data_IF_587900449263
#
_entry.id   IF_587900449263
#
_cell.length_a   1.000
_cell.length_b   1.000
_cell.length_c   1.000
_cell.angle_alpha   90.00
_cell.angle_beta   90.00
_cell.angle_gamma   90.00
#
_symmetry.space_group_name_H-M   'P 1'
#
loop_
_entity.id
_entity.type
_entity.pdbx_description
1 polymer ?
#
# COMPACT_ATOMS: atom_id res chain seq x y z
N UNK A 1 -47.96 26.99 37.21
CA UNK A 1 -47.62 27.35 36.56
C UNK A 1 -45.81 27.26 36.71
N UNK A 2 -45.09 26.77 36.00
CA UNK A 2 -44.67 26.47 34.35
C UNK A 2 -43.37 26.13 34.31
N UNK A 3 -43.74 24.37 33.40
CA UNK A 3 -42.51 24.50 32.32
C UNK A 3 -40.99 23.74 33.26
N UNK A 4 -41.41 22.55 33.36
CA UNK A 4 -39.82 21.40 32.85
C UNK A 4 -38.94 22.22 31.83
N UNK A 5 -37.64 22.12 32.17
CA UNK A 5 -36.21 22.14 30.98
C UNK A 5 -35.56 21.56 31.08
N UNK A 6 -36.19 20.61 30.18
CA UNK A 6 -35.41 19.27 29.87
C UNK A 6 -34.79 19.13 28.37
N UNK A 7 -33.63 19.93 28.29
CA UNK A 7 -32.56 20.25 27.27
C UNK A 7 -31.07 19.52 27.27
N UNK A 8 -29.96 18.82 27.24
CA UNK A 8 -29.88 18.24 25.15
C UNK A 8 -28.98 17.40 25.57
N UNK A 9 -29.34 16.15 25.35
CA UNK A 9 -27.94 15.23 25.68
C UNK A 9 -27.29 15.11 23.61
N UNK A 10 -26.07 15.99 24.24
CA UNK A 10 -25.38 16.09 22.85
C UNK A 10 -25.20 14.47 22.79
N UNK A 11 -25.42 14.20 21.38
CA UNK A 11 -25.04 13.22 21.11
C UNK A 11 -23.45 13.16 19.76
N UNK A 12 -22.71 13.03 20.80
CA UNK A 12 -21.10 13.09 20.14
C UNK A 12 -21.51 11.95 19.26
N UNK A 13 -21.27 12.19 17.85
CA UNK A 13 -21.48 11.72 16.31
C UNK A 13 -19.43 11.26 16.74
N UNK A 14 -19.57 9.89 17.08
CA UNK A 14 -18.31 9.34 16.63
C UNK A 14 -17.99 9.03 15.15
N UNK A 15 -17.18 10.02 14.78
CA UNK A 15 -16.66 9.98 13.49
C UNK A 15 -15.50 8.71 13.43
N UNK A 16 -16.22 7.53 12.80
CA UNK A 16 -15.68 6.03 12.80
C UNK A 16 -14.57 6.49 11.52
N UNK A 17 -13.65 6.48 12.43
CA UNK A 17 -12.71 6.73 11.46
C UNK A 17 -11.64 5.57 10.62
N UNK A 18 -12.52 4.75 9.95
CA UNK A 18 -12.18 3.72 9.18
C UNK A 18 -10.75 3.29 8.68
N UNK A 19 -9.77 2.98 9.90
CA UNK A 19 -8.50 2.75 9.87
C UNK A 19 -8.41 2.05 8.41
N UNK A 20 -8.05 2.36 7.34
CA UNK A 20 -7.27 1.64 6.30
C UNK A 20 -6.13 1.15 6.31
N UNK A 21 -5.86 -0.48 7.13
CA UNK A 21 -4.96 -0.76 7.42
C UNK A 21 -4.18 -1.82 6.11
N UNK A 22 -3.32 -1.99 6.25
CA UNK A 22 -2.54 -2.70 5.37
C UNK A 22 -2.86 -3.92 5.60
N UNK A 23 -3.00 -4.80 4.11
CA UNK A 23 -3.72 -5.92 4.64
C UNK A 23 -2.90 -7.06 3.49
N UNK A 24 -2.14 -7.96 3.64
CA UNK A 24 -1.77 -9.18 3.06
C UNK A 24 -3.36 -10.01 2.51
N UNK A 25 -3.67 -10.13 1.61
CA UNK A 25 -4.78 -11.04 1.44
C UNK A 25 -4.36 -12.53 1.83
N UNK A 26 -5.32 -13.52 1.50
CA UNK A 26 -5.11 -14.85 1.81
C UNK A 26 -5.18 -15.29 0.75
N UNK A 27 -4.32 -15.61 -0.20
CA UNK A 27 -4.08 -16.48 -1.64
C UNK A 27 -5.34 -17.33 -2.19
N UNK A 28 -6.15 -17.28 -3.29
CA UNK A 28 -7.07 -17.95 -3.54
C UNK A 28 -6.74 -19.06 -4.96
N UNK A 29 -7.42 -20.00 -5.76
CA UNK A 29 -7.02 -20.42 -6.97
C UNK A 29 -7.51 -19.24 -7.91
N UNK A 30 -8.30 -18.32 -7.64
CA UNK A 30 -8.92 -16.88 -8.54
C UNK A 30 -7.95 -15.47 -8.32
N UNK A 31 -7.80 -15.59 -7.08
CA UNK A 31 -6.82 -14.25 -6.68
C UNK A 31 -5.57 -14.24 -5.96
N UNK A 32 -4.14 -14.32 -6.70
CA UNK A 32 -3.10 -15.23 -6.07
C UNK A 32 -1.86 -13.90 -6.46
N UNK A 33 -0.74 -13.94 -6.92
CA UNK A 33 0.07 -12.92 -7.20
C UNK A 33 0.45 -13.17 -9.21
N UNK A 34 0.38 -14.92 -8.91
CA UNK A 34 -0.07 -15.41 -10.25
C UNK A 34 -0.94 -14.78 -11.42
N UNK A 35 -2.51 -14.79 -11.13
CA UNK A 35 -3.66 -14.05 -11.25
C UNK A 35 -2.89 -12.63 -11.95
N UNK A 36 -2.13 -11.92 -10.78
CA UNK A 36 -2.41 -10.42 -11.36
C UNK A 36 -0.82 -10.09 -12.00
N UNK A 37 0.08 -10.67 -11.74
CA UNK A 37 1.80 -10.64 -12.37
C UNK A 37 2.13 -11.63 -13.38
N UNK A 38 1.27 -12.77 -13.59
CA UNK A 38 2.01 -13.52 -14.51
C UNK A 38 1.41 -13.29 -16.10
N UNK A 39 1.79 -13.77 -17.35
CA UNK A 39 1.33 -13.87 -18.32
C UNK A 39 0.35 -14.82 -18.38
N UNK A 40 -1.24 -14.05 -18.97
CA UNK A 40 -2.43 -15.04 -18.92
C UNK A 40 -3.16 -14.90 -17.50
N UNK A 41 -3.11 -14.40 -16.52
CA UNK A 41 -3.50 -14.05 -15.62
C UNK A 41 -5.09 -13.53 -15.61
N UNK A 42 -5.95 -14.23 -15.51
CA UNK A 42 -7.41 -13.10 -15.23
C UNK A 42 -7.04 -11.60 -14.98
N UNK A 43 -6.38 -11.01 -14.12
CA UNK A 43 -6.03 -9.89 -13.69
C UNK A 43 -5.09 -9.04 -14.21
N UNK A 44 -4.36 -9.67 -14.98
CA UNK A 44 -3.00 -9.11 -15.79
C UNK A 44 -2.97 -7.58 -16.17
N UNK A 45 -4.29 -7.70 -16.92
CA UNK A 45 -4.34 -6.04 -17.78
C UNK A 45 -4.78 -5.09 -16.59
N UNK A 46 -5.76 -5.74 -15.08
CA UNK A 46 -6.04 -4.71 -14.00
C UNK A 46 -4.49 -3.31 -14.33
N UNK A 47 -4.68 -2.20 -13.30
CA UNK A 47 -3.58 -1.71 -12.40
C UNK A 47 -3.07 -2.03 -11.02
N UNK A 48 -2.05 -2.61 -11.07
CA UNK A 48 -1.23 -3.31 -9.85
C UNK A 48 0.62 -2.75 -9.86
N UNK A 49 1.01 -3.35 -9.10
CA UNK A 49 2.57 -3.63 -8.95
C UNK A 49 2.76 -4.52 -8.44
N UNK A 50 3.44 -5.22 -9.74
CA UNK A 50 4.37 -6.50 -9.35
C UNK A 50 5.69 -6.33 -8.84
N UNK A 51 6.19 -6.78 -7.66
CA UNK A 51 7.40 -7.02 -6.99
C UNK A 51 8.41 -8.54 -7.01
N UNK A 52 9.49 -8.19 -7.13
CA UNK A 52 10.70 -8.91 -6.61
C UNK A 52 11.38 -8.78 -5.45
N UNK A 53 11.48 -9.24 -3.95
CA UNK A 53 11.98 -9.44 -2.91
C UNK A 53 12.76 -10.06 -2.36
N UNK A 54 13.87 -10.05 -1.37
CA UNK A 54 14.39 -10.76 -0.48
C UNK A 54 13.04 -11.59 0.15
N UNK A 55 12.94 -12.79 0.61
CA UNK A 55 11.80 -13.05 1.95
C UNK A 55 12.38 -13.10 3.25
N UNK A 56 13.38 -12.23 3.61
CA UNK A 56 13.16 -11.68 4.57
C UNK A 56 13.18 -10.47 4.65
N UNK A 57 13.02 -9.52 3.59
CA UNK A 57 12.46 -8.00 3.80
C UNK A 57 10.59 -9.02 3.88
N UNK A 58 9.98 -9.43 2.53
CA UNK A 58 8.74 -10.05 2.82
C UNK A 58 7.97 -10.34 3.69
N UNK A 59 8.97 -11.60 4.98
CA UNK A 59 8.93 -11.55 6.19
C UNK A 59 8.81 -10.51 7.03
N UNK A 60 9.55 -9.51 6.41
CA UNK A 60 9.43 -8.24 7.73
C UNK A 60 7.89 -7.51 7.27
N UNK A 61 7.81 -7.18 5.97
CA UNK A 61 6.74 -6.67 5.62
C UNK A 61 5.16 -6.93 6.41
N UNK A 62 5.09 -8.66 6.54
CA UNK A 62 4.13 -9.46 6.90
C UNK A 62 4.10 -9.61 8.26
N UNK A 63 5.24 -9.02 8.94
CA UNK A 63 5.00 -9.30 10.57
C UNK A 63 4.75 -7.65 11.18
N UNK A 64 4.62 -6.60 10.14
CA UNK A 64 4.47 -5.43 10.33
C UNK A 64 2.81 -5.30 9.93
N UNK A 65 2.08 -5.41 8.91
CA UNK A 65 0.84 -5.44 7.94
C UNK A 65 0.25 -6.33 9.46
N UNK A 66 0.80 -7.30 10.07
CA UNK A 66 -0.37 -8.24 10.58
C UNK A 66 -0.34 -7.54 12.46
N UNK A 67 0.60 -6.78 12.72
CA UNK A 67 1.14 -5.82 13.66
C UNK A 67 0.21 -4.33 13.16
N UNK A 68 -1.38 -4.30 13.06
CA UNK A 68 -1.89 -2.93 13.39
C UNK A 68 -1.02 -2.07 13.78
N UNK A 69 -0.87 -1.13 13.44
CA UNK A 69 0.21 -0.16 14.02
C UNK A 69 -1.16 1.00 14.68
N UNK A 70 -1.65 0.12 15.95
CA UNK A 70 -2.80 1.36 16.82
C UNK A 70 -2.14 1.82 18.15
N UNK A 71 -1.05 1.73 18.15
CA UNK A 71 -0.51 2.16 19.69
C UNK A 71 0.67 3.43 20.03
N UNK A 72 0.97 3.82 18.71
CA UNK A 72 2.27 4.70 18.81
C UNK A 72 2.52 6.37 18.70
N UNK A 73 1.47 6.82 18.43
CA UNK A 73 1.15 8.07 18.29
C UNK A 73 -0.16 8.84 18.93
N UNK A 74 -0.70 8.14 19.90
CA UNK A 74 -1.51 9.39 21.01
C UNK A 74 -0.42 10.27 20.82
N UNK A 75 -1.02 11.50 20.58
CA UNK A 75 -0.83 13.26 20.95
C UNK A 75 0.65 13.51 19.85
N UNK A 76 0.54 14.31 19.24
CA UNK A 76 0.70 15.53 18.61
C UNK A 76 1.02 15.67 17.24
N UNK A 77 1.38 14.63 16.18
CA UNK A 77 1.29 14.64 14.57
C UNK A 77 -0.02 14.64 14.16
N UNK A 78 -1.21 15.01 14.01
CA UNK A 78 -2.11 14.42 13.43
C UNK A 78 -2.00 14.94 11.98
N UNK A 79 -0.81 15.55 11.04
CA UNK A 79 -1.04 15.79 9.91
C UNK A 79 -0.84 14.62 8.78
N UNK A 80 -0.04 14.11 8.92
CA UNK A 80 0.75 13.29 8.31
C UNK A 80 0.43 11.37 8.85
N UNK A 81 -0.68 11.10 7.79
CA UNK A 81 -0.91 9.52 8.30
C UNK A 81 0.44 8.38 8.37
N UNK A 82 1.07 8.04 8.82
CA UNK A 82 2.17 6.87 9.04
C UNK A 82 0.77 5.41 8.90
N UNK A 83 -0.04 5.18 8.38
CA UNK A 83 -0.69 3.87 8.18
C UNK A 83 -0.23 3.82 6.75
N UNK A 84 0.45 2.27 7.05
CA UNK A 84 0.44 1.48 5.55
C UNK A 84 -0.87 0.93 5.19
N UNK A 85 -0.77 1.92 3.89
CA UNK A 85 -2.25 1.71 2.99
C UNK A 85 -2.25 0.84 2.00
N UNK A 86 -2.60 -0.40 2.06
CA UNK A 86 -2.41 -1.46 0.31
C UNK A 86 -2.75 -2.73 0.76
N UNK A 87 -3.70 -3.25 -0.28
CA UNK A 87 -4.06 -4.10 0.03
C UNK A 87 -3.01 -5.52 -1.40
N UNK A 88 -2.61 -6.24 -0.82
CA UNK A 88 -2.07 -7.50 -1.98
C UNK A 88 -1.90 -9.02 -1.45
N UNK A 89 -1.26 -9.34 -2.48
CA UNK A 89 -0.72 -10.93 -2.23
C UNK A 89 0.93 -11.27 -2.45
N UNK A 90 1.09 -12.02 -1.86
CA UNK A 90 2.62 -12.75 -1.27
C UNK A 90 1.94 -14.05 -2.56
N UNK A 91 3.69 -14.03 -3.36
CA UNK A 91 3.55 -15.55 -3.99
C UNK A 91 3.63 -16.29 -2.96
N UNK A 92 3.38 -17.63 -3.51
CA UNK A 92 3.95 -19.37 -2.03
C UNK A 92 5.15 -19.06 -2.25
N UNK A 93 5.92 -18.84 -2.70
CA UNK A 93 7.93 -19.07 -2.43
C UNK A 93 7.88 -17.64 -1.79
N UNK A 94 7.34 -16.63 -1.44
CA UNK A 94 7.27 -15.76 -0.95
C UNK A 94 8.83 -14.92 -0.93
N UNK A 95 9.04 -14.77 -2.33
CA UNK A 95 9.82 -13.93 -3.21
C UNK A 95 9.09 -13.03 -4.04
N UNK A 96 8.01 -13.09 -4.36
CA UNK A 96 7.23 -12.00 -5.02
C UNK A 96 5.99 -11.22 -4.39
N UNK A 97 5.36 -10.33 -4.87
CA UNK A 97 4.31 -10.11 -4.17
C UNK A 97 3.69 -9.12 -5.34
N UNK A 98 2.29 -9.01 -5.41
CA UNK A 98 1.40 -8.06 -5.88
C UNK A 98 0.97 -6.95 -4.88
N UNK A 99 1.03 -5.51 -5.61
CA UNK A 99 -0.03 -4.37 -4.80
C UNK A 99 -0.81 -4.10 -5.68
N UNK A 100 -1.87 -4.05 -5.21
CA UNK A 100 -3.33 -4.03 -5.63
C UNK A 100 -3.77 -2.54 -5.90
N UNK A 101 -3.77 -1.67 -6.93
CA UNK A 101 -3.97 -0.16 -6.34
C UNK A 101 -5.62 -0.37 -5.81
N UNK A 102 -6.01 0.68 -5.08
CA UNK A 102 -7.34 1.15 -4.15
C UNK A 102 -8.12 2.10 -5.10
N UNK A 103 -9.21 2.00 -5.54
CA UNK A 103 -9.80 2.76 -5.84
C UNK A 103 -10.28 4.05 -5.29
N UNK A 104 -10.26 3.99 -3.99
CA UNK A 104 -10.55 5.14 -2.84
C UNK A 104 -9.39 6.04 -2.41
N UNK A 105 -8.62 5.10 -2.35
CA UNK A 105 -6.88 5.69 -2.22
C UNK A 105 -5.76 6.47 -3.31
N UNK A 106 -6.40 6.14 -4.54
CA UNK A 106 -5.73 6.76 -5.98
C UNK A 106 -4.91 7.77 -5.60
N UNK A 107 -5.47 8.36 -4.69
CA UNK A 107 -4.40 10.12 -4.66
C UNK A 107 -3.13 9.32 -3.22
N UNK A 108 -3.10 8.75 -2.86
CA UNK A 108 -2.34 8.31 -1.56
C UNK A 108 -1.39 7.32 -2.51
N UNK A 109 -0.22 7.35 -2.29
CA UNK A 109 0.63 5.90 -2.80
C UNK A 109 0.42 4.91 -1.37
N UNK A 110 0.58 3.61 -1.87
CA UNK A 110 0.88 2.65 -0.87
C UNK A 110 2.28 2.68 -0.16
N UNK A 111 2.03 2.60 1.15
CA UNK A 111 3.39 2.59 2.07
C UNK A 111 4.01 1.11 2.62
N UNK A 112 4.86 1.19 1.79
CA UNK A 112 5.62 -0.19 2.73
C UNK A 112 6.54 -0.08 3.82
N UNK A 113 6.54 -0.30 5.01
CA UNK A 113 7.61 0.23 5.69
C UNK A 113 8.21 -0.69 6.67
N UNK A 114 9.66 -0.46 6.52
CA UNK A 114 11.41 -1.39 7.12
C UNK A 114 11.34 -0.72 8.42
N UNK A 115 12.61 -1.58 9.04
CA UNK A 115 13.38 -0.61 9.89
C UNK A 115 13.47 0.50 9.62
N UNK A 116 14.80 0.72 8.62
CA UNK A 116 15.09 1.59 8.02
C UNK A 116 14.51 2.67 7.08
N UNK A 117 13.68 2.24 6.19
CA UNK A 117 13.16 2.83 5.09
C UNK A 117 11.33 3.08 4.66
N UNK A 118 11.18 4.11 3.96
CA UNK A 118 10.23 4.05 3.95
C UNK A 118 9.93 3.74 2.37
N UNK A 119 9.11 2.64 1.62
CA UNK A 119 8.78 2.10 0.17
C UNK A 119 7.55 3.01 0.12
N UNK A 120 7.11 4.08 -0.75
CA UNK A 120 6.17 4.81 -1.29
C UNK A 120 6.52 4.07 -2.89
N UNK A 121 4.97 3.64 -3.03
CA UNK A 121 4.49 2.39 -4.17
C UNK A 121 3.30 3.53 -5.10
N UNK A 122 3.12 4.09 -6.41
CA UNK A 122 2.02 4.22 -6.96
C UNK A 122 2.24 3.68 -8.28
N UNK A 123 1.06 2.93 -8.64
CA UNK A 123 0.86 2.21 -10.05
C UNK A 123 -0.09 3.38 -10.94
N UNK A 124 0.11 3.39 -12.01
CA UNK A 124 -0.89 3.81 -12.64
C UNK A 124 -1.02 3.39 -14.20
N UNK A 125 -1.87 3.76 -15.08
CA UNK A 125 -1.64 3.54 -16.49
C UNK A 125 -1.53 4.77 -17.03
N UNK A 126 -0.60 4.57 -18.40
CA UNK A 126 -0.13 5.82 -19.04
C UNK A 126 -1.26 5.86 -20.09
N UNK A 127 -1.62 7.52 -20.22
CA UNK A 127 -2.92 7.58 -21.01
C UNK A 127 -2.69 7.47 -22.56
N UNK A 128 -2.59 6.41 -23.76
CA UNK A 128 -2.46 6.58 -24.67
C UNK A 128 -3.37 7.39 -25.74
N UNK A 129 -3.01 8.37 -26.40
CA UNK A 129 -3.95 8.62 -27.67
C UNK A 129 -4.83 8.41 -28.15
N UNK A 130 -4.17 7.29 -29.05
CA UNK A 130 -4.69 6.02 -29.58
C UNK A 130 -6.15 4.89 -28.94
N UNK A 131 -6.44 5.49 -28.13
CA UNK A 131 -7.56 4.37 -27.25
C UNK A 131 -7.74 3.44 -26.57
N UNK A 132 -6.26 3.18 -27.23
CA UNK A 132 -5.43 1.56 -26.43
C UNK A 132 -4.78 1.81 -25.06
N UNK A 133 -5.47 0.47 -24.51
CA UNK A 133 -4.88 0.40 -23.16
C UNK A 133 -3.09 0.52 -23.11
N UNK A 134 -2.70 2.14 -22.37
CA UNK A 134 -1.30 1.92 -22.33
C UNK A 134 -0.67 1.63 -21.79
N UNK A 135 0.65 1.44 -21.44
CA UNK A 135 2.01 0.83 -20.79
C UNK A 135 1.31 0.56 -18.93
N UNK A 136 1.36 -0.79 -18.31
CA UNK A 136 1.65 -0.23 -16.86
C UNK A 136 2.30 -0.20 -15.91
N UNK A 137 2.33 1.17 -15.48
CA UNK A 137 3.51 1.95 -14.33
C UNK A 137 3.80 1.87 -13.11
N UNK A 138 4.70 1.33 -12.65
CA UNK A 138 4.88 1.52 -10.65
C UNK A 138 5.88 2.55 -10.53
N UNK A 139 5.16 3.73 -10.11
CA UNK A 139 6.27 4.49 -9.25
C UNK A 139 6.93 4.14 -7.79
N UNK A 140 7.70 4.06 -7.42
CA UNK A 140 8.76 3.53 -6.31
C UNK A 140 9.38 5.03 -5.93
N UNK A 141 9.70 5.30 -4.41
CA UNK A 141 10.18 5.83 -3.95
C UNK A 141 10.59 5.50 -2.75
N UNK A 142 12.23 5.24 -2.53
CA UNK A 142 12.26 4.77 -1.11
C UNK A 142 13.09 5.81 -0.21
N UNK A 143 12.69 6.14 0.78
CA UNK A 143 13.66 7.21 1.69
C UNK A 143 13.81 6.52 3.03
N UNK A 144 15.11 7.24 3.47
CA UNK A 144 15.43 6.84 4.86
C UNK A 144 14.19 7.24 6.16
N UNK A 145 13.70 6.64 7.12
CA UNK A 145 12.66 6.39 8.11
C UNK A 145 12.79 7.93 9.07
N UNK A 146 14.10 8.02 9.13
CA UNK A 146 14.27 9.21 9.90
C UNK A 146 14.41 11.00 9.45
N UNK A 147 14.91 10.99 8.10
CA UNK A 147 14.86 11.70 7.19
C UNK A 147 14.17 11.36 5.66
N UNK A 148 12.82 12.18 5.63
CA UNK A 148 11.88 11.65 4.07
C UNK A 148 12.92 12.19 3.04
N UNK A 149 13.38 13.38 3.37
CA UNK A 149 14.65 14.17 1.99
C UNK A 149 15.17 13.34 1.66
N UNK A 150 16.20 12.61 2.85
CA UNK A 150 17.14 11.47 2.07
C UNK A 150 16.55 10.73 1.40
N UNK A 151 16.31 10.57 0.30
CA UNK A 151 15.85 9.95 -0.99
C UNK A 151 16.85 8.43 -1.86
N UNK A 152 16.73 7.08 -1.51
CA UNK A 152 17.92 6.43 -2.19
C UNK A 152 17.41 6.03 -3.63
N UNK A 153 16.30 5.64 -3.79
CA UNK A 153 15.81 5.66 -4.58
C UNK A 153 14.31 6.51 -5.43
N UNK A 154 14.57 7.00 -6.65
CA UNK A 154 13.29 7.50 -6.87
C UNK A 154 12.98 7.37 -8.61
N UNK A 155 12.10 6.31 -8.62
CA UNK A 155 12.00 6.08 -10.26
C UNK A 155 10.67 5.18 -10.79
N UNK A 156 10.35 5.66 -11.93
CA UNK A 156 9.30 4.99 -12.64
C UNK A 156 9.51 3.77 -13.57
N UNK A 157 8.87 2.84 -13.48
CA UNK A 157 9.05 1.30 -13.86
C UNK A 157 7.76 0.60 -14.77
N UNK A 158 7.97 1.38 -15.62
CA UNK A 158 6.89 0.53 -16.70
C UNK A 158 7.08 -0.64 -17.71
N UNK A 159 5.96 -1.32 -17.89
CA UNK A 159 6.20 -2.61 -18.77
C UNK A 159 5.31 -3.42 -17.87
N UNK A 160 5.75 -4.84 -18.22
CA UNK A 160 4.85 -5.88 -17.62
C UNK A 160 6.09 -6.67 -16.55
N UNK A 161 7.21 -6.62 -16.50
CA UNK A 161 8.48 -6.90 -15.69
C UNK A 161 8.20 -6.37 -14.35
N UNK A 162 8.31 -7.27 -13.30
CA UNK A 162 8.56 -6.91 -12.32
C UNK A 162 9.10 -6.12 -11.88
N UNK A 163 9.09 -5.26 -10.79
CA UNK A 163 10.17 -4.78 -10.41
C UNK A 163 10.73 -4.77 -8.85
N UNK A 164 12.16 -5.17 -9.17
CA UNK A 164 13.36 -5.63 -8.26
C UNK A 164 13.40 -4.76 -7.38
N UNK A 165 13.46 -5.25 -5.93
CA UNK A 165 13.75 -3.71 -4.93
C UNK A 165 15.01 -4.02 -4.57
N UNK A 166 15.73 -3.01 -4.64
CA UNK A 166 17.48 -2.67 -3.91
C UNK A 166 17.58 -3.43 -2.82
N UNK A 167 19.00 -4.40 -2.49
CA UNK A 167 18.84 -5.18 -1.58
C UNK A 167 19.36 -4.65 -0.28
N UNK A 168 19.93 -3.30 -0.24
CA UNK A 168 20.06 -2.30 1.10
C UNK A 168 18.48 -2.42 1.53
N UNK A 169 17.43 -2.75 1.28
CA UNK A 169 16.05 -2.47 1.92
C UNK A 169 16.15 -3.83 3.19
N UNK A 170 16.67 -4.42 3.05
CA UNK A 170 16.89 -6.19 4.28
C UNK A 170 18.29 -6.61 4.74
N UNK A 171 19.09 -5.38 4.33
CA UNK A 171 20.54 -5.62 5.15
C UNK A 171 20.12 -4.60 6.02
#
# INVERSE_FOLDING_TARGET
MKVTSALITLAVALCSTSSVAAEWLKSTPEKNYATYCEPGGSEYNNVHGCFVADPAYIKELDARSSSSFRSYLGSVLRGFANQETFRGYLSDDQKKFVLLEEPKLRLMPSMLLTKKYRVSVKSWRVVSPTDTPGEKCVFVKISTWDDPAKVRLENNFCGLEPVTLPDYLWK
#
